data_IF_550526893651
#
_entry.id   IF_550526893651
#
_cell.length_a   1.000
_cell.length_b   1.000
_cell.length_c   1.000
_cell.angle_alpha   90.00
_cell.angle_beta   90.00
_cell.angle_gamma   90.00
#
_symmetry.space_group_name_H-M   'P 1'
#
loop_
_entity.id
_entity.type
_entity.pdbx_description
1 polymer ?
#
# COMPACT_ATOMS: atom_id res chain seq x y z
N UNK A 1 -6.46 7.72 9.44
CA UNK A 1 -5.98 5.63 9.72
C UNK A 1 -4.66 5.83 8.77
N UNK A 2 -3.70 5.39 9.44
CA UNK A 2 -2.00 5.11 8.33
C UNK A 2 -2.41 3.94 7.02
N UNK A 3 -1.96 4.30 5.82
CA UNK A 3 -2.11 3.70 4.72
C UNK A 3 -1.79 2.01 5.26
N UNK A 4 -0.57 1.92 6.02
CA UNK A 4 -0.36 0.38 6.22
C UNK A 4 -1.79 -0.07 7.03
N UNK A 5 -2.15 0.64 8.11
CA UNK A 5 -3.43 0.21 8.68
C UNK A 5 -4.84 -0.14 7.48
N UNK A 6 -4.90 0.85 6.83
CA UNK A 6 -6.01 0.48 5.35
C UNK A 6 -5.51 -0.81 4.53
N UNK A 7 -4.43 -0.79 4.14
CA UNK A 7 -4.08 -2.07 3.25
C UNK A 7 -3.87 -3.23 4.60
N UNK A 8 -3.97 -2.83 5.27
CA UNK A 8 -3.95 -4.85 6.57
C UNK A 8 -5.21 -4.97 6.21
N UNK A 9 -6.18 -3.86 6.73
CA UNK A 9 -7.99 -4.42 7.07
C UNK A 9 -8.15 -4.88 5.14
N UNK A 10 -7.94 -4.25 4.45
CA UNK A 10 -8.14 -4.61 3.13
C UNK A 10 -7.73 -6.08 2.35
N UNK A 11 -6.22 -6.32 3.02
CA UNK A 11 -5.99 -7.68 3.01
C UNK A 11 -6.68 -9.06 3.56
N UNK A 12 -6.76 -8.30 5.47
CA UNK A 12 -7.86 -9.39 6.34
C UNK A 12 -9.30 -9.62 5.35
N UNK A 13 -9.75 -8.61 4.58
CA UNK A 13 -11.10 -8.95 4.18
C UNK A 13 -10.82 -9.56 2.56
N UNK A 14 -9.58 -9.82 2.17
CA UNK A 14 -9.86 -10.47 0.87
C UNK A 14 -8.97 -11.91 1.28
N UNK A 15 -8.73 -11.90 2.22
CA UNK A 15 -7.79 -13.53 3.20
C UNK A 15 -6.39 -13.18 2.35
N UNK A 16 -5.67 -11.90 2.07
CA UNK A 16 -4.30 -12.21 1.48
C UNK A 16 -3.32 -12.02 2.69
N UNK A 17 -2.16 -12.38 2.43
CA UNK A 17 -0.74 -12.32 2.82
C UNK A 17 -0.54 -10.64 2.50
N UNK A 18 0.61 -10.16 3.50
CA UNK A 18 1.22 -8.78 2.82
C UNK A 18 2.34 -9.55 1.71
N UNK A 19 2.72 -10.85 2.03
CA UNK A 19 3.67 -11.69 0.77
C UNK A 19 2.93 -11.99 -0.06
N UNK A 20 1.80 -12.23 -0.18
CA UNK A 20 1.23 -12.50 -1.34
C UNK A 20 1.14 -11.31 -2.33
N UNK A 21 0.48 -10.26 -1.48
CA UNK A 21 0.40 -8.81 -2.15
C UNK A 21 1.66 -8.71 -2.77
N UNK A 22 2.51 -8.43 -2.18
CA UNK A 22 4.25 -8.12 -2.89
C UNK A 22 4.33 -9.13 -3.96
N UNK A 23 4.01 -10.61 -3.77
CA UNK A 23 4.33 -11.57 -4.85
C UNK A 23 3.74 -11.32 -5.94
N UNK A 24 2.41 -10.69 -6.05
CA UNK A 24 1.12 -10.14 -6.98
C UNK A 24 1.57 -9.01 -7.38
N UNK A 25 2.09 -7.93 -6.38
CA UNK A 25 3.17 -6.40 -6.98
C UNK A 25 4.21 -6.25 -7.85
N UNK A 26 4.91 -8.03 -8.12
CA UNK A 26 6.34 -8.37 -8.25
C UNK A 26 7.40 -7.88 -7.50
N UNK A 27 7.44 -7.24 -6.15
CA UNK A 27 8.47 -6.90 -5.49
C UNK A 27 8.65 -7.69 -4.22
N UNK A 28 9.85 -7.03 -3.68
CA UNK A 28 9.82 -7.51 -2.06
C UNK A 28 8.88 -7.19 -1.04
N UNK A 29 8.82 -7.91 -0.07
CA UNK A 29 8.12 -7.59 0.88
C UNK A 29 8.41 -6.80 1.66
N UNK A 30 10.11 -6.73 2.13
CA UNK A 30 10.96 -5.75 2.58
C UNK A 30 10.56 -4.00 1.84
N UNK A 31 10.37 -4.36 0.41
CA UNK A 31 9.88 -2.86 -0.43
C UNK A 31 8.82 -2.72 -0.43
N UNK A 32 7.75 -3.32 0.21
CA UNK A 32 6.25 -3.23 0.25
C UNK A 32 6.16 -2.43 2.03
N UNK A 33 6.96 -3.01 2.97
CA UNK A 33 7.27 -2.37 4.07
C UNK A 33 7.58 -0.75 3.60
N UNK A 34 8.84 -0.64 3.21
CA UNK A 34 9.38 0.74 2.49
C UNK A 34 8.20 1.97 2.35
N UNK A 35 7.17 1.64 1.09
CA UNK A 35 6.25 1.83 0.95
C UNK A 35 5.40 2.33 1.79
N UNK A 36 4.79 1.48 2.95
CA UNK A 36 4.12 1.95 3.91
C UNK A 36 4.84 3.28 4.90
N UNK A 37 5.84 3.09 4.98
CA UNK A 37 6.45 4.18 5.85
C UNK A 37 7.26 5.25 5.49
N UNK A 38 7.42 5.24 4.07
CA UNK A 38 8.03 6.41 3.16
C UNK A 38 7.38 7.72 3.12
N UNK A 39 8.03 8.94 3.50
CA UNK A 39 7.38 9.83 3.60
C UNK A 39 7.02 10.01 2.20
N UNK A 40 7.60 10.31 1.26
CA UNK A 40 7.12 10.09 -0.54
C UNK A 40 6.96 8.65 -1.17
N UNK A 41 5.74 8.72 -0.96
CA UNK A 41 4.71 7.13 -1.46
C UNK A 41 4.76 7.36 -3.20
N UNK A 42 5.59 6.20 -3.40
CA UNK A 42 5.38 6.30 -5.42
C UNK A 42 3.91 5.98 -6.12
N UNK A 43 3.65 7.38 -6.81
CA UNK A 43 1.98 7.01 -7.04
C UNK A 43 1.42 6.07 -7.69
N UNK A 44 2.17 5.40 -8.73
CA UNK A 44 2.25 3.91 -9.16
C UNK A 44 2.27 2.87 -8.51
N UNK A 45 2.87 2.62 -7.53
CA UNK A 45 2.78 1.47 -6.54
C UNK A 45 1.74 1.91 -5.46
N UNK A 46 1.11 2.79 -4.85
CA UNK A 46 -0.31 2.89 -4.54
C UNK A 46 -0.96 2.84 -5.52
N UNK A 47 -1.56 2.77 -6.73
CA UNK A 47 -2.58 2.80 -7.63
C UNK A 47 -2.82 1.16 -8.05
N UNK A 48 -1.39 0.80 -8.11
CA UNK A 48 -1.45 -0.63 -7.91
C UNK A 48 -1.94 -1.48 -7.00
N UNK A 49 -1.72 -0.96 -5.64
CA UNK A 49 -2.23 -1.29 -4.77
C UNK A 49 -3.63 -1.20 -4.29
N UNK A 50 -4.47 -0.11 -4.99
CA UNK A 50 -5.86 0.02 -5.17
C UNK A 50 -6.21 -0.85 -5.91
N UNK A 51 -5.90 -1.13 -7.20
CA UNK A 51 -6.35 -1.92 -8.28
C UNK A 51 -6.39 -3.45 -8.06
N UNK A 52 -4.73 -3.83 -6.83
CA UNK A 52 -5.12 -5.51 -6.46
C UNK A 52 -5.86 -5.69 -5.02
N UNK A 53 -5.81 -4.33 -4.43
CA UNK A 53 -7.30 -5.10 -3.01
C UNK A 53 -8.66 -4.50 -3.39
N UNK A 54 -8.83 -3.72 -4.52
CA UNK A 54 -10.00 -3.41 -4.97
C UNK A 54 -10.70 -2.05 -3.99
N UNK A 55 -9.65 -1.41 -3.42
CA UNK A 55 -9.79 -0.31 -2.43
C UNK A 55 -9.41 0.93 -2.94
N UNK A 56 -10.14 2.12 -2.35
CA UNK A 56 -9.40 3.40 -2.51
C UNK A 56 -8.46 3.50 -1.17
N UNK A 57 -7.41 4.10 -1.65
CA UNK A 57 -6.19 4.52 -0.40
C UNK A 57 -7.00 6.08 0.23
N UNK A 58 -6.62 6.50 1.26
CA UNK A 58 -7.13 7.78 1.43
C UNK A 58 -5.10 8.03 2.06
N UNK A 59 -4.53 8.51 1.51
CA UNK A 59 -3.18 8.96 1.50
C UNK A 59 -3.02 10.75 1.65
N UNK A 60 -3.94 11.02 3.24
CA UNK A 60 -3.23 12.08 3.23
C UNK A 60 -2.36 12.78 2.81
N UNK A 61 -2.17 13.88 1.41
CA UNK A 61 -1.49 14.37 1.15
C UNK A 61 -0.92 15.46 1.54
N UNK A 62 -1.20 16.15 2.98
CA UNK A 62 -1.01 16.89 4.05
C UNK A 62 0.94 17.56 4.17
N UNK A 63 1.72 16.82 3.13
CA UNK A 63 3.22 17.24 3.63
C UNK A 63 4.10 16.54 2.48
N UNK A 64 3.07 17.11 1.02
CA UNK A 64 4.34 17.48 -0.02
C UNK A 64 5.16 18.93 -0.12
N UNK A 65 6.13 19.51 0.48
CA UNK A 65 6.59 21.12 0.02
C UNK A 65 6.84 21.11 -1.09
N UNK A 66 6.24 22.61 -1.65
CA UNK A 66 6.55 23.06 -3.05
C UNK A 66 7.84 23.20 -3.40
#
# INVERSE_FOLDING_TARGET
>A
MTLKQQVQIALVKKGWSQRELARRMGISVTYLRDIFVEKRKPKGRLKQIEELLDIKLEVDSSNQPA
#
